data_IF_889164505310
#
_entry.id   IF_889164505310
#
_cell.length_a   1.000
_cell.length_b   1.000
_cell.length_c   1.000
_cell.angle_alpha   90.00
_cell.angle_beta   90.00
_cell.angle_gamma   90.00
#
_symmetry.space_group_name_H-M   'P 1'
#
loop_
_entity.id
_entity.type
_entity.pdbx_description
1 polymer ?
#
# COMPACT_ATOMS: atom_id res chain seq x y z
N UNK A 1 -1.24 1.00 -12.19
CA UNK A 1 -1.82 -0.70 -11.12
C UNK A 1 -0.63 -1.25 -11.17
N UNK A 2 0.50 -1.54 -11.95
CA UNK A 2 1.42 -2.33 -11.87
C UNK A 2 2.70 -1.83 -10.74
N UNK A 3 2.92 -0.31 -10.84
CA UNK A 3 3.85 -0.59 -9.73
C UNK A 3 3.42 -0.56 -7.68
N UNK A 4 1.95 -0.87 -7.63
CA UNK A 4 1.69 -1.34 -6.88
C UNK A 4 1.15 -2.29 -6.16
N UNK A 5 1.07 -3.00 -7.58
CA UNK A 5 1.14 -4.81 -7.11
C UNK A 5 2.67 -5.43 -7.54
N UNK A 6 3.55 -4.70 -8.13
CA UNK A 6 4.89 -4.80 -7.78
C UNK A 6 5.67 -4.55 -6.75
N UNK A 7 5.22 -3.54 -5.97
CA UNK A 7 5.70 -3.34 -4.28
C UNK A 7 4.61 -4.24 -3.97
N UNK A 8 3.55 -4.57 -4.00
CA UNK A 8 3.16 -5.91 -2.86
C UNK A 8 3.62 -6.69 -3.34
N UNK A 9 4.65 -7.37 -3.91
CA UNK A 9 5.50 -8.52 -4.41
C UNK A 9 6.86 -8.31 -3.84
N UNK A 10 7.09 -7.37 -3.07
CA UNK A 10 8.33 -7.19 -2.39
C UNK A 10 9.12 -6.85 -3.32
N UNK A 11 9.05 -6.20 -3.92
CA UNK A 11 10.61 -5.54 -4.87
C UNK A 11 10.53 -4.11 -4.16
N UNK A 12 11.89 -3.95 -4.42
CA UNK A 12 12.56 -2.35 -3.88
C UNK A 12 12.33 -1.22 -4.45
N UNK A 13 12.05 -0.29 -3.32
CA UNK A 13 11.22 1.26 -3.85
C UNK A 13 12.24 1.61 -5.21
N UNK A 14 13.42 1.09 -5.26
CA UNK A 14 14.56 1.70 -6.20
C UNK A 14 14.19 1.01 -7.47
N UNK A 15 13.36 -0.77 -7.66
CA UNK A 15 13.11 -1.11 -8.99
C UNK A 15 11.95 -0.68 -9.35
N UNK A 16 11.09 0.04 -8.39
CA UNK A 16 9.56 0.45 -9.02
C UNK A 16 9.86 2.01 -9.24
N UNK A 17 11.49 2.52 -8.49
CA UNK A 17 11.09 4.37 -9.54
C UNK A 17 11.49 3.68 -10.80
N UNK A 18 12.38 3.04 -11.34
CA UNK A 18 13.36 2.72 -12.75
C UNK A 18 12.34 1.90 -13.62
N UNK A 19 10.88 0.77 -12.90
CA UNK A 19 9.44 0.84 -13.72
C UNK A 19 8.23 1.84 -14.24
N UNK A 20 8.79 3.26 -14.10
CA UNK A 20 7.54 3.91 -14.36
C UNK A 20 8.17 5.26 -14.34
N UNK A 21 7.92 6.15 -15.27
CA UNK A 21 8.42 7.75 -15.40
C UNK A 21 7.73 8.21 -14.14
N UNK A 22 7.09 8.26 -13.06
CA UNK A 22 6.21 8.11 -12.15
C UNK A 22 7.16 8.64 -10.86
N UNK A 23 7.06 10.19 -10.91
CA UNK A 23 7.65 11.04 -9.38
C UNK A 23 7.60 10.24 -8.27
N UNK A 24 8.71 9.88 -7.85
CA UNK A 24 8.83 9.15 -6.27
C UNK A 24 7.57 9.61 -5.11
N UNK A 25 7.53 10.85 -5.13
CA UNK A 25 6.37 11.52 -4.44
C UNK A 25 4.99 10.61 -4.70
N UNK A 26 4.88 10.73 -5.98
CA UNK A 26 3.53 10.40 -6.59
C UNK A 26 3.27 8.65 -6.05
N UNK A 27 4.59 7.80 -6.36
CA UNK A 27 4.39 6.45 -5.84
C UNK A 27 4.28 6.64 -4.07
N UNK A 28 4.58 7.65 -3.39
CA UNK A 28 4.49 6.95 -2.12
C UNK A 28 2.92 7.80 -2.13
N UNK A 29 2.35 8.58 -2.47
CA UNK A 29 1.05 9.33 -2.22
C UNK A 29 0.33 7.93 -2.72
N UNK A 30 0.40 7.29 -3.73
CA UNK A 30 -0.86 6.30 -3.91
C UNK A 30 -0.38 5.13 -2.95
N UNK A 31 0.87 4.72 -2.46
CA UNK A 31 0.62 3.88 -1.73
C UNK A 31 0.22 4.36 -0.03
N UNK A 32 0.38 5.53 0.59
CA UNK A 32 -0.32 5.87 1.60
C UNK A 32 -1.94 5.93 1.24
N UNK A 33 -2.43 6.41 0.05
CA UNK A 33 -4.03 6.55 -0.22
C UNK A 33 -4.47 4.99 -0.13
N UNK A 34 -3.42 3.99 -0.60
CA UNK A 34 -4.39 2.75 -0.52
C UNK A 34 -4.19 2.41 0.77
N UNK A 35 -3.53 2.25 1.66
CA UNK A 35 -3.33 1.63 3.16
C UNK A 35 -4.92 2.33 3.76
N UNK A 36 -4.78 3.74 3.70
CA UNK A 36 -6.17 4.59 3.75
C UNK A 36 -7.42 3.76 3.47
N UNK A 37 -7.53 3.62 1.81
CA UNK A 37 -8.87 2.38 1.76
C UNK A 37 -9.12 1.47 1.81
N UNK A 38 -7.56 0.85 2.08
CA UNK A 38 -8.07 -0.76 3.10
C UNK A 38 -8.32 -0.90 4.83
N UNK A 39 -7.94 0.65 5.12
CA UNK A 39 -8.61 0.96 6.50
C UNK A 39 -9.94 0.96 6.77
N UNK A 40 -10.70 1.62 5.62
CA UNK A 40 -12.15 1.93 5.46
C UNK A 40 -12.79 0.63 4.80
N UNK A 41 -12.33 -0.14 4.17
CA UNK A 41 -13.09 -1.35 3.45
C UNK A 41 -12.68 -2.37 4.72
N UNK A 42 -11.83 -2.30 5.79
CA UNK A 42 -11.76 -3.68 6.49
C UNK A 42 -12.95 -3.29 7.68
N UNK A 43 -13.08 -1.78 7.61
CA UNK A 43 -14.35 -1.18 8.59
C UNK A 43 -15.54 -1.52 8.13
N UNK A 44 -15.47 -1.14 6.81
CA UNK A 44 -17.08 -1.64 6.14
C UNK A 44 -17.25 -3.33 6.00
N UNK A 45 -16.27 -4.27 6.01
CA UNK A 45 -16.25 -5.82 6.25
C UNK A 45 -16.05 -6.12 7.88
N UNK A 46 -16.06 -5.24 8.50
CA UNK A 46 -16.16 -5.64 10.03
C UNK A 46 -17.93 -5.19 10.23
N UNK A 47 -18.40 -4.51 9.78
CA UNK A 47 -19.91 -4.03 9.77
C UNK A 47 -21.04 -4.57 9.11
N UNK A 48 -20.42 -5.60 7.80
CA UNK A 48 -21.05 -6.18 7.40
C UNK A 48 -20.99 -7.56 7.58
N UNK A 49 -19.95 -8.07 8.55
CA UNK A 49 -19.92 -9.08 9.18
C UNK A 49 -19.30 -9.73 8.61
N UNK A 50 -18.24 -9.85 7.32
CA UNK A 50 -17.43 -10.37 6.52
C UNK A 50 -16.02 -10.75 7.14
N UNK A 51 -15.40 -11.79 7.97
CA UNK A 51 -14.13 -12.04 8.50
C UNK A 51 -13.26 -12.06 7.63
N UNK A 52 -13.77 -13.35 6.12
CA UNK A 52 -12.77 -13.39 5.45
C UNK A 52 -12.50 -12.20 4.64
N UNK A 53 -12.84 -11.26 4.54
CA UNK A 53 -12.70 -9.83 3.78
C UNK A 53 -11.66 -9.15 4.91
N UNK A 54 -12.01 -8.85 6.20
CA UNK A 54 -11.41 -8.19 7.01
C UNK A 54 -9.69 -8.81 6.89
N UNK A 55 -9.57 -9.72 6.95
CA UNK A 55 -8.49 -11.02 6.95
C UNK A 55 -7.55 -11.04 5.94
N UNK A 56 -8.36 -10.65 4.52
CA UNK A 56 -7.54 -10.68 3.17
C UNK A 56 -7.22 -8.69 3.32
N UNK A 57 -7.83 -8.12 3.37
CA UNK A 57 -7.18 -6.63 3.62
C UNK A 57 -6.62 -6.61 4.86
N UNK A 58 -6.46 -7.13 6.02
CA UNK A 58 -5.53 -6.59 6.92
C UNK A 58 -4.26 -7.47 6.16
N UNK A 59 -4.25 -8.63 5.11
CA UNK A 59 -3.11 -9.06 4.80
C UNK A 59 -2.14 -8.17 3.55
N UNK A 60 -2.90 -7.53 2.85
CA UNK A 60 -2.80 -6.51 1.76
C UNK A 60 -2.33 -5.13 2.50
N UNK A 61 -2.67 -5.19 3.71
CA UNK A 61 -2.03 -3.76 4.73
C UNK A 61 -0.22 -4.00 5.01
N UNK A 62 -0.33 -5.24 5.40
CA UNK A 62 0.67 -5.91 5.82
C UNK A 62 1.87 -6.11 4.50
N UNK A 63 1.53 -6.25 3.41
CA UNK A 63 2.22 -6.41 2.24
C UNK A 63 2.51 -5.20 1.78
N UNK A 64 2.33 -3.97 1.99
CA UNK A 64 1.76 -2.89 1.03
C UNK A 64 2.32 -1.47 2.17
N UNK A 65 2.31 -1.86 3.60
CA UNK A 65 2.74 -1.20 4.59
C UNK A 65 4.66 -1.36 4.52
N UNK A 66 5.45 -2.50 4.14
CA UNK A 66 6.37 -2.75 3.88
C UNK A 66 7.32 -1.58 4.32
N UNK A 67 8.51 -0.89 4.37
CA UNK A 67 9.63 -0.29 4.02
C UNK A 67 9.08 1.18 4.09
N UNK A 68 7.55 1.87 3.78
CA UNK A 68 7.10 3.43 3.87
C UNK A 68 7.37 4.20 4.93
N UNK A 69 7.03 3.51 5.95
CA UNK A 69 7.98 3.85 7.48
C UNK A 69 9.02 4.53 7.97
N UNK A 70 10.22 3.69 6.92
CA UNK A 70 11.54 4.27 6.82
C UNK A 70 11.00 5.29 5.69
N UNK A 71 10.61 5.64 4.91
CA UNK A 71 10.75 7.13 3.73
C UNK A 71 9.95 8.12 4.39
N UNK A 72 9.33 7.82 4.80
CA UNK A 72 8.24 9.28 6.11
C UNK A 72 9.21 9.97 6.39
N UNK A 73 10.26 9.59 6.73
CA UNK A 73 11.17 10.94 6.75
C UNK A 73 12.06 11.70 6.09
N UNK A 74 11.79 11.83 4.74
CA UNK A 74 11.92 12.37 3.75
C UNK A 74 10.78 13.65 3.26
N UNK A 75 9.46 13.31 3.96
CA UNK A 75 8.79 14.54 4.20
C UNK A 75 8.69 14.99 5.33
N UNK A 76 9.86 15.84 5.35
CA UNK A 76 10.06 17.34 6.54
C UNK A 76 10.74 18.15 5.91
#
# INVERSE_FOLDING_TARGET
MEVVYEWARGISFKNITDLTNALERAIVRVITRLDETCREVKNAARIIGDPNLSTKIQTCQEMIKRDITAVASLCM
#
